data_IF_294898412467
#
_entry.id   IF_294898412467
#
_cell.length_a   1.000
_cell.length_b   1.000
_cell.length_c   1.000
_cell.angle_alpha   90.00
_cell.angle_beta   90.00
_cell.angle_gamma   90.00
#
_symmetry.space_group_name_H-M   'P 1'
#
loop_
_entity.id
_entity.type
_entity.pdbx_description
1 polymer ?
#
# COMPACT_ATOMS: atom_id res chain seq x y z
N UNK A 1 -20.66 -2.19 2.22
CA UNK A 1 -20.22 -3.09 1.41
C UNK A 1 -21.78 -4.05 0.43
N UNK A 2 -22.81 -4.03 1.38
CA UNK A 2 -24.05 -4.63 1.66
C UNK A 2 -24.77 -4.68 0.51
N UNK A 3 -25.25 -3.19 0.64
CA UNK A 3 -26.32 -1.96 -0.46
C UNK A 3 -25.58 -2.03 -2.09
N UNK A 4 -24.62 -2.27 -2.49
CA UNK A 4 -23.81 -2.13 -3.70
C UNK A 4 -24.47 -3.71 -4.43
N UNK A 5 -23.77 -4.79 -3.55
CA UNK A 5 -24.51 -6.29 -4.59
C UNK A 5 -25.58 -6.39 -4.62
N UNK A 6 -26.77 -5.60 -3.94
CA UNK A 6 -28.13 -5.76 -3.68
C UNK A 6 -28.71 -5.10 -4.95
N UNK A 7 -28.15 -4.07 -5.31
CA UNK A 7 -28.27 -3.21 -6.36
C UNK A 7 -27.93 -3.73 -7.85
N UNK A 8 -26.53 -3.64 -8.03
CA UNK A 8 -25.75 -3.74 -8.74
C UNK A 8 -25.14 -5.31 -9.22
N UNK A 9 -25.46 -6.15 -7.95
CA UNK A 9 -25.01 -8.24 -8.67
C UNK A 9 -23.56 -7.85 -7.97
N UNK A 10 -22.92 -8.65 -9.05
CA UNK A 10 -21.16 -8.78 -8.74
C UNK A 10 -20.37 -7.66 -8.93
N UNK A 11 -19.70 -7.22 -7.98
CA UNK A 11 -18.83 -6.10 -7.86
C UNK A 11 -17.48 -6.44 -9.26
N UNK A 12 -17.38 -5.27 -10.38
CA UNK A 12 -16.37 -5.74 -11.33
C UNK A 12 -15.26 -5.45 -10.72
N UNK A 13 -14.34 -5.50 -11.03
CA UNK A 13 -13.05 -5.79 -10.64
C UNK A 13 -12.14 -4.86 -10.64
N UNK A 14 -12.58 -3.47 -11.61
CA UNK A 14 -12.12 -2.63 -11.81
C UNK A 14 -13.37 -1.53 -10.55
N UNK A 15 -14.19 -1.95 -9.93
CA UNK A 15 -14.69 -1.12 -8.35
C UNK A 15 -14.10 -1.82 -7.58
N UNK A 16 -14.09 -3.17 -7.05
CA UNK A 16 -12.99 -3.67 -6.35
C UNK A 16 -11.48 -2.90 -6.35
N UNK A 17 -10.78 -2.79 -7.02
CA UNK A 17 -9.49 -1.91 -7.58
C UNK A 17 -9.80 -0.38 -6.73
N UNK A 18 -11.15 0.06 -7.49
CA UNK A 18 -10.67 1.63 -7.03
C UNK A 18 -11.24 1.81 -5.52
N UNK A 19 -12.05 0.73 -4.96
CA UNK A 19 -12.30 0.73 -3.36
C UNK A 19 -11.17 0.80 -2.73
N UNK A 20 -10.24 -0.73 -3.16
CA UNK A 20 -9.03 -0.98 -2.58
C UNK A 20 -8.17 0.73 -2.52
N UNK A 21 -8.26 0.95 -3.97
CA UNK A 21 -7.35 2.31 -4.19
C UNK A 21 -7.41 4.03 -2.87
N UNK A 22 -9.07 3.75 -3.01
CA UNK A 22 -9.24 4.54 -2.00
C UNK A 22 -8.96 4.35 -0.23
N UNK A 23 -9.64 3.12 -0.36
CA UNK A 23 -9.09 2.67 1.25
C UNK A 23 -7.51 3.17 1.48
N UNK A 24 -6.57 2.68 0.57
CA UNK A 24 -5.19 2.78 0.27
C UNK A 24 -4.83 4.05 0.87
N UNK A 25 -5.32 4.99 0.22
CA UNK A 25 -5.31 6.53 0.34
C UNK A 25 -5.16 7.20 1.84
N UNK A 26 -6.71 6.42 2.45
CA UNK A 26 -7.27 7.18 3.36
C UNK A 26 -6.00 6.43 4.34
N UNK A 27 -5.65 5.12 4.46
CA UNK A 27 -4.76 5.15 5.85
C UNK A 27 -3.52 5.47 5.67
N UNK A 28 -3.18 5.96 4.29
CA UNK A 28 -1.99 6.21 3.66
C UNK A 28 -1.61 7.55 4.42
N UNK A 29 -2.55 8.64 4.50
CA UNK A 29 -3.00 9.34 4.78
C UNK A 29 -2.92 9.71 6.05
N UNK A 30 -3.54 9.26 7.06
CA UNK A 30 -3.28 8.77 8.21
C UNK A 30 -1.76 8.52 9.08
N UNK A 31 -1.38 8.29 7.70
CA UNK A 31 0.40 7.44 8.61
C UNK A 31 1.28 8.23 7.89
N UNK A 32 0.96 9.58 7.29
CA UNK A 32 1.98 10.79 7.08
C UNK A 32 2.61 10.15 6.02
N UNK A 33 1.83 9.04 4.83
CA UNK A 33 2.72 8.82 4.04
C UNK A 33 1.88 9.83 2.96
N UNK A 34 2.83 10.87 1.80
CA UNK A 34 2.61 11.89 1.05
C UNK A 34 2.15 11.31 -0.43
N UNK A 35 3.03 10.32 -0.68
CA UNK A 35 2.91 9.46 -2.28
C UNK A 35 3.03 7.85 -1.95
N UNK A 36 1.93 7.26 -3.16
CA UNK A 36 2.29 5.95 -3.21
C UNK A 36 2.33 6.02 -4.72
N UNK A 37 3.23 5.85 -5.20
CA UNK A 37 3.62 6.38 -6.69
C UNK A 37 3.76 4.93 -7.38
N UNK A 38 3.48 4.33 -8.53
CA UNK A 38 4.29 3.09 -9.79
C UNK A 38 5.67 3.54 -10.23
N UNK A 39 7.06 3.43 -9.96
CA UNK A 39 7.99 3.79 -10.75
C UNK A 39 8.92 2.48 -11.44
N UNK A 40 9.07 2.17 -12.36
CA UNK A 40 9.55 1.20 -12.79
C UNK A 40 9.02 -0.40 -12.59
N UNK A 41 7.95 -0.20 -12.57
CA UNK A 41 7.78 -1.42 -12.23
C UNK A 41 7.48 -1.86 -10.59
N UNK A 42 7.77 -1.37 -9.64
CA UNK A 42 7.95 -1.04 -8.53
C UNK A 42 6.96 -0.02 -7.70
N UNK A 43 6.35 0.10 -6.69
CA UNK A 43 5.49 0.77 -6.06
C UNK A 43 6.64 1.11 -5.04
N UNK A 44 6.43 2.83 -4.82
CA UNK A 44 7.15 3.75 -4.09
C UNK A 44 6.75 4.28 -2.94
N UNK A 45 6.57 4.43 -1.96
CA UNK A 45 5.69 5.26 -0.92
C UNK A 45 7.19 6.15 -0.08
N UNK A 46 6.33 7.54 -0.08
CA UNK A 46 7.34 7.93 0.47
C UNK A 46 6.68 9.18 1.85
N UNK A 47 7.25 9.34 3.05
CA UNK A 47 6.51 10.07 3.81
C UNK A 47 6.46 11.73 3.01
N UNK A 48 5.85 12.40 4.15
CA UNK A 48 5.68 13.82 4.12
C UNK A 48 7.36 14.33 4.44
N UNK A 49 8.13 15.40 4.20
CA UNK A 49 9.26 15.75 4.34
C UNK A 49 9.33 16.17 6.02
N UNK A 50 10.52 15.98 5.91
CA UNK A 50 10.95 16.11 7.77
C UNK A 50 10.60 14.54 8.27
N UNK A 51 9.78 13.73 8.03
CA UNK A 51 9.39 12.40 8.52
C UNK A 51 10.61 11.47 7.96
N UNK A 52 10.48 10.02 8.93
CA UNK A 52 11.24 8.70 8.67
C UNK A 52 10.54 7.68 9.04
N UNK A 53 11.01 6.69 8.37
CA UNK A 53 10.22 5.60 8.33
C UNK A 53 10.58 4.76 9.82
N UNK A 54 10.24 4.28 10.31
CA UNK A 54 10.65 3.59 11.89
C UNK A 54 11.06 1.87 11.61
N UNK A 55 12.41 2.05 10.89
CA UNK A 55 12.84 0.55 10.56
C UNK A 55 12.97 -0.45 11.61
N UNK A 56 12.63 -0.46 12.85
CA UNK A 56 12.66 -1.46 13.76
C UNK A 56 10.67 -1.75 13.44
N UNK A 57 10.18 -1.40 13.45
CA UNK A 57 8.60 -1.06 13.28
C UNK A 57 8.40 -1.90 11.83
N UNK A 58 9.05 -1.54 10.60
CA UNK A 58 9.12 -2.72 9.54
C UNK A 58 10.09 -3.43 9.47
N UNK A 59 10.68 -4.12 10.53
CA UNK A 59 11.60 -5.01 10.22
C UNK A 59 11.04 -6.29 9.99
N UNK A 60 9.78 -6.79 10.63
CA UNK A 60 9.15 -7.87 10.17
C UNK A 60 8.86 -8.02 8.82
N UNK A 61 8.65 -6.66 7.70
CA UNK A 61 7.54 -6.74 6.84
C UNK A 61 8.81 -7.09 5.32
N UNK A 62 10.52 -6.44 5.96
CA UNK A 62 11.50 -6.75 5.24
C UNK A 62 11.80 -7.80 4.69
N UNK A 63 11.45 -7.95 3.04
CA UNK A 63 11.59 -9.79 2.94
C UNK A 63 11.83 -9.45 1.07
N UNK A 64 12.30 -10.41 0.44
CA UNK A 64 12.20 -10.31 -0.74
C UNK A 64 10.94 -9.75 -1.43
N UNK A 65 11.20 -8.50 -2.31
CA UNK A 65 10.15 -7.58 -2.43
C UNK A 65 9.76 -6.58 -1.75
N UNK A 66 10.34 -6.72 -0.72
CA UNK A 66 10.10 -5.03 0.52
C UNK A 66 11.37 -4.62 0.99
N UNK A 67 11.66 -3.30 0.00
CA UNK A 67 13.09 -3.22 0.53
C UNK A 67 12.74 -1.08 1.36
N UNK A 68 13.50 -0.67 2.31
CA UNK A 68 13.80 -0.09 2.77
C UNK A 68 14.54 0.81 2.26
N UNK A 69 14.31 1.97 2.01
CA UNK A 69 15.60 2.53 1.38
C UNK A 69 15.28 3.91 2.46
N UNK A 70 16.45 5.10 2.08
CA UNK A 70 16.55 6.32 3.22
C UNK A 70 15.77 6.92 3.27
N UNK A 71 14.78 7.06 2.46
CA UNK A 71 13.64 8.32 2.74
C UNK A 71 12.39 7.34 1.94
N UNK A 72 12.14 6.36 1.65
CA UNK A 72 11.50 5.75 1.15
C UNK A 72 11.36 3.74 0.85
N UNK A 73 9.96 3.58 1.25
CA UNK A 73 9.60 1.62 0.92
C UNK A 73 9.31 1.71 -0.58
N UNK A 74 9.82 0.90 -0.85
CA UNK A 74 9.77 -0.28 -2.40
C UNK A 74 9.26 -1.21 -1.82
N UNK A 75 8.19 -1.57 -2.29
CA UNK A 75 7.12 -3.02 -3.12
C UNK A 75 7.92 -3.21 -4.25
N UNK A 76 7.91 -4.53 -4.79
CA UNK A 76 7.72 -5.05 -5.83
C UNK A 76 6.90 -6.20 -6.07
N UNK A 77 5.92 -5.42 -7.07
CA UNK A 77 4.67 -6.61 -6.90
C UNK A 77 5.04 -7.88 -8.05
N UNK A 78 6.16 -7.72 -8.87
CA UNK A 78 6.39 -8.93 -9.59
C UNK A 78 6.92 -10.41 -8.62
N UNK A 79 7.89 -9.58 -7.17
CA UNK A 79 8.22 -10.52 -6.40
C UNK A 79 7.26 -11.03 -5.38
N UNK A 80 6.09 -9.89 -4.99
CA UNK A 80 5.16 -10.58 -4.70
C UNK A 80 4.32 -11.21 -4.64
N UNK A 81 4.01 -11.52 -5.85
CA UNK A 81 2.51 -12.35 -6.68
C UNK A 81 1.82 -11.64 -6.30
N UNK A 82 0.86 -12.47 -6.53
CA UNK A 82 -0.72 -12.53 -6.03
C UNK A 82 -1.44 -11.43 -4.92
N UNK A 83 0.10 -11.47 -3.41
CA UNK A 83 -0.51 -10.99 -2.18
C UNK A 83 0.07 -9.83 -1.67
N UNK A 84 0.98 -8.83 -3.35
CA UNK A 84 2.08 -7.94 -3.21
C UNK A 84 0.54 -6.51 -2.45
N UNK A 85 -1.26 -6.70 -3.11
CA UNK A 85 -1.93 -5.85 -2.80
C UNK A 85 -2.25 -6.17 -1.23
N UNK A 86 -1.96 -7.19 -0.49
CA UNK A 86 -2.25 -7.55 1.19
C UNK A 86 -1.02 -6.46 1.94
N UNK A 87 -0.09 -6.97 1.10
CA UNK A 87 1.13 -6.64 1.59
C UNK A 87 1.23 -5.06 1.73
N UNK A 88 0.94 -4.42 0.99
CA UNK A 88 1.05 -3.05 0.84
C UNK A 88 -0.19 -2.14 1.57
N UNK A 89 -1.01 -2.73 1.78
CA UNK A 89 -2.14 -2.79 2.77
C UNK A 89 -1.70 -2.40 4.34
N UNK A 90 -0.96 -3.73 4.43
CA UNK A 90 -0.39 -4.17 5.92
C UNK A 90 0.82 -3.24 6.14
N UNK A 91 1.78 -2.67 5.14
CA UNK A 91 2.83 -2.05 5.62
C UNK A 91 2.49 -0.92 5.90
N UNK A 92 1.15 -0.30 4.76
CA UNK A 92 0.79 1.23 4.80
C UNK A 92 0.15 1.34 6.34
N UNK A 93 -0.46 0.16 6.61
CA UNK A 93 -1.19 0.09 7.92
C UNK A 93 0.24 0.15 9.76
N UNK A 94 1.05 -0.44 9.23
CA UNK A 94 2.22 -0.64 10.38
C UNK A 94 2.72 1.01 10.41
N UNK A 95 3.26 1.37 9.42
CA UNK A 95 4.08 2.72 9.28
C UNK A 95 3.05 4.31 10.04
N UNK A 96 1.75 3.78 10.33
CA UNK A 96 0.80 4.64 11.01
C UNK A 96 0.29 4.03 12.25
#
# INVERSE_FOLDING_TARGET
AHEFSDRFGSLPLEVKNLLYAVKLKVLASKAGIETISTEHGQIILRLFEGMQFDKQQLQPFLRDGIQLGLNQLRLNPKRLGKEWQGMLQEVVRRVG
#
